data_IF_143568526951
#
_entry.id   IF_143568526951
#
_cell.length_a   1.000
_cell.length_b   1.000
_cell.length_c   1.000
_cell.angle_alpha   90.00
_cell.angle_beta   90.00
_cell.angle_gamma   90.00
#
_symmetry.space_group_name_H-M   'P 1'
#
loop_
_entity.id
_entity.type
_entity.pdbx_description
1 polymer ?
#
# COMPACT_ATOMS: atom_id res chain seq x y z
N UNK A 1 -5.87 11.82 -9.32
CA UNK A 1 -6.60 11.06 -10.28
C UNK A 1 -7.84 11.71 -9.77
N UNK A 2 -8.55 11.36 -8.35
CA UNK A 2 -9.83 11.88 -8.57
C UNK A 2 -10.46 13.40 -9.28
N UNK A 3 -9.54 14.27 -9.23
CA UNK A 3 -9.62 15.18 -10.09
C UNK A 3 -9.86 15.76 -10.97
N UNK A 4 -9.31 14.63 -11.64
CA UNK A 4 -9.42 14.02 -13.30
C UNK A 4 -10.86 13.46 -13.65
N UNK A 5 -11.45 12.73 -12.79
CA UNK A 5 -12.84 12.08 -12.41
C UNK A 5 -12.48 10.31 -12.18
N UNK A 6 -11.34 10.05 -12.05
CA UNK A 6 -11.03 8.83 -11.96
C UNK A 6 -11.28 8.49 -10.18
N UNK A 7 -12.51 7.88 -10.02
CA UNK A 7 -12.50 7.51 -8.81
C UNK A 7 -11.59 6.32 -7.90
N UNK A 8 -11.55 6.22 -6.60
CA UNK A 8 -10.21 5.87 -5.90
C UNK A 8 -11.29 5.13 -4.68
N UNK A 9 -10.95 3.56 -4.66
CA UNK A 9 -11.57 3.33 -3.51
C UNK A 9 -10.16 2.23 -2.86
N UNK A 10 -10.32 2.83 -1.42
CA UNK A 10 -9.70 2.19 -0.34
C UNK A 10 -10.30 1.12 0.49
N UNK A 11 -9.86 -0.17 0.14
CA UNK A 11 -10.24 -1.11 1.17
C UNK A 11 -9.33 -1.43 2.30
N UNK A 12 -9.56 -1.06 3.58
CA UNK A 12 -8.70 -1.13 4.85
C UNK A 12 -9.09 -2.50 5.33
N UNK A 13 -8.26 -3.42 5.41
CA UNK A 13 -8.40 -5.00 6.04
C UNK A 13 -8.32 -5.29 7.48
N UNK A 14 -6.87 -4.12 7.26
CA UNK A 14 -5.86 -4.30 8.27
C UNK A 14 -5.52 -2.90 9.21
N UNK A 15 -4.54 -2.83 9.77
CA UNK A 15 -3.92 -1.55 10.08
C UNK A 15 -3.08 -1.02 8.97
N UNK A 16 -3.32 0.39 8.70
CA UNK A 16 -3.02 1.45 7.92
C UNK A 16 -2.58 2.67 8.67
N UNK A 17 -1.20 2.26 8.62
CA UNK A 17 -0.42 3.71 9.65
C UNK A 17 0.57 4.38 8.90
N UNK A 18 0.98 5.62 9.62
CA UNK A 18 1.88 6.38 9.08
C UNK A 18 1.46 7.13 7.46
N UNK A 19 2.69 6.88 6.91
CA UNK A 19 2.43 6.54 5.13
C UNK A 19 1.20 6.53 4.30
N UNK A 20 0.90 5.30 4.99
CA UNK A 20 -0.29 4.46 4.72
C UNK A 20 -1.83 4.67 4.91
N UNK A 21 -1.79 5.74 6.06
CA UNK A 21 -3.06 6.07 6.39
C UNK A 21 -3.44 7.37 4.86
N UNK A 22 -2.43 7.71 4.62
CA UNK A 22 -3.09 8.69 3.23
C UNK A 22 -3.71 7.80 2.41
N UNK A 23 -3.52 6.67 2.13
CA UNK A 23 -4.30 5.96 0.81
C UNK A 23 -5.82 6.26 0.95
N UNK A 24 -6.28 5.20 2.19
CA UNK A 24 -7.75 5.82 2.29
C UNK A 24 -8.02 7.25 2.87
N UNK A 25 -7.29 7.81 3.37
CA UNK A 25 -7.60 9.33 3.51
C UNK A 25 -7.69 10.06 2.38
N UNK A 26 -7.02 9.76 1.54
CA UNK A 26 -7.27 10.55 -0.29
C UNK A 26 -8.01 9.82 -1.37
N UNK A 27 -8.84 8.48 -0.67
CA UNK A 27 -9.57 7.94 -1.97
C UNK A 27 -10.88 8.73 -1.42
N UNK A 28 -11.55 8.10 -2.68
CA UNK A 28 -12.88 8.97 -2.82
C UNK A 28 -13.70 8.23 -1.51
N UNK A 29 -13.83 6.67 -1.96
CA UNK A 29 -14.57 5.80 -1.08
C UNK A 29 -13.64 4.84 -0.41
N UNK A 30 -13.99 4.87 0.94
CA UNK A 30 -13.42 4.49 2.19
C UNK A 30 -13.97 3.22 2.60
N UNK A 31 -13.49 1.43 2.30
CA UNK A 31 -14.34 0.46 3.40
C UNK A 31 -13.71 0.28 4.46
N UNK A 32 -13.95 -0.10 5.64
CA UNK A 32 -12.81 -0.62 6.83
C UNK A 32 -13.54 -1.75 7.44
N UNK A 33 -12.88 -3.07 7.44
CA UNK A 33 -13.68 -3.70 8.18
C UNK A 33 -13.24 -3.75 9.99
N UNK A 34 -14.45 -3.47 10.53
CA UNK A 34 -14.95 -3.93 11.59
C UNK A 34 -13.82 -4.75 12.59
N UNK A 35 -13.39 -3.97 13.61
CA UNK A 35 -12.49 -4.85 14.70
C UNK A 35 -11.24 -5.18 14.45
N UNK A 36 -10.74 -4.93 12.75
CA UNK A 36 -9.46 -5.21 12.15
C UNK A 36 -9.20 -4.18 11.60
N UNK A 37 -9.72 -3.29 11.01
CA UNK A 37 -9.29 -2.31 10.39
C UNK A 37 -8.65 -1.21 11.30
N UNK A 38 -7.55 -0.45 10.94
CA UNK A 38 -7.45 0.94 11.78
C UNK A 38 -6.63 1.70 10.83
N UNK A 39 -7.04 3.43 11.04
CA UNK A 39 -6.15 3.90 10.01
C UNK A 39 -6.07 5.15 11.19
N UNK A 40 -4.16 5.39 11.36
CA UNK A 40 -3.82 6.35 12.03
C UNK A 40 -2.41 6.85 11.22
N UNK A 41 -2.31 8.23 11.68
CA UNK A 41 -1.36 9.00 11.23
C UNK A 41 0.17 7.93 12.25
N UNK A 42 -0.20 8.01 13.37
CA UNK A 42 0.35 8.05 14.91
C UNK A 42 -0.11 6.85 15.54
N UNK A 43 0.21 5.97 15.64
CA UNK A 43 -0.05 4.73 16.58
C UNK A 43 -0.52 5.01 18.41
N UNK A 44 -1.39 4.52 19.15
CA UNK A 44 -0.57 5.05 20.56
C UNK A 44 0.24 4.73 21.35
N UNK A 45 1.45 4.05 21.02
CA UNK A 45 2.32 4.33 21.68
C UNK A 45 3.13 5.97 21.29
N UNK A 46 2.81 6.33 19.89
CA UNK A 46 3.65 7.48 19.67
C UNK A 46 2.95 9.27 19.92
N UNK A 47 1.35 8.46 20.63
CA UNK A 47 0.56 9.77 20.83
C UNK A 47 0.60 9.60 22.68
N UNK A 48 0.70 8.54 23.35
CA UNK A 48 1.31 8.57 24.33
C UNK A 48 2.72 9.53 24.57
N UNK A 49 3.41 9.30 23.80
CA UNK A 49 5.22 10.02 23.81
C UNK A 49 4.89 11.36 23.84
N UNK A 50 4.49 11.93 22.35
CA UNK A 50 4.31 13.33 22.12
C UNK A 50 2.90 13.96 22.75
N UNK A 51 1.83 13.57 23.52
CA UNK A 51 0.93 14.51 24.41
C UNK A 51 0.77 13.87 25.39
N UNK A 52 1.11 12.45 25.93
CA UNK A 52 0.67 11.85 27.43
C UNK A 52 -0.33 11.43 27.55
N UNK A 53 -1.17 11.70 26.09
CA UNK A 53 -2.80 10.90 26.62
C UNK A 53 -2.45 9.27 25.96
N UNK A 54 -3.21 8.80 26.63
CA UNK A 54 -3.55 7.36 26.39
C UNK A 54 -5.01 6.75 25.63
N UNK A 55 -4.47 6.48 24.90
CA UNK A 55 -6.02 5.64 23.62
C UNK A 55 -5.60 4.18 23.57
N UNK A 56 -6.53 3.49 23.18
CA UNK A 56 -6.58 2.11 22.11
C UNK A 56 -6.59 2.45 21.13
N UNK A 57 -6.12 1.60 20.13
CA UNK A 57 -6.23 1.37 18.67
C UNK A 57 -7.32 1.43 18.42
N UNK A 58 -8.29 0.80 18.43
CA UNK A 58 -9.83 0.88 18.20
C UNK A 58 -10.62 2.16 18.66
N UNK A 59 -10.33 3.02 19.69
CA UNK A 59 -10.51 4.15 20.06
C UNK A 59 -9.69 5.43 19.06
N UNK A 60 -8.82 5.51 19.03
CA UNK A 60 -7.76 6.54 18.10
C UNK A 60 -7.99 6.27 16.44
N UNK A 61 -8.01 5.00 15.95
CA UNK A 61 -8.20 5.01 14.76
C UNK A 61 -9.18 3.21 13.81
N UNK A 62 -9.87 2.90 14.84
CA UNK A 62 -10.76 2.13 14.30
C UNK A 62 -11.69 2.82 13.66
N UNK A 63 -12.59 1.46 12.97
CA UNK A 63 -13.35 1.37 11.68
C UNK A 63 -14.49 2.45 12.59
N UNK A 64 -15.43 1.67 13.75
CA UNK A 64 -16.84 2.57 14.34
C UNK A 64 -16.06 3.88 14.31
N UNK A 65 -14.74 3.89 15.05
CA UNK A 65 -14.36 5.71 15.36
C UNK A 65 -14.46 6.16 13.40
N UNK A 66 -13.83 5.51 12.84
CA UNK A 66 -13.85 6.93 11.39
C UNK A 66 -14.78 6.86 10.62
N UNK A 67 -16.05 5.59 11.12
CA UNK A 67 -17.14 5.98 10.44
C UNK A 67 -18.53 6.49 11.20
N UNK A 68 -18.40 6.39 12.35
CA UNK A 68 -19.35 7.12 13.59
C UNK A 68 -18.85 8.63 13.72
N UNK A 69 -17.83 8.52 14.02
CA UNK A 69 -17.29 9.73 14.89
C UNK A 69 -16.48 10.77 14.05
N UNK A 70 -15.59 10.01 13.08
CA UNK A 70 -15.09 11.21 12.47
C UNK A 70 -15.51 11.17 11.15
N UNK A 71 -16.19 10.79 10.15
CA UNK A 71 -16.89 10.56 9.23
C UNK A 71 -15.75 10.51 8.00
N UNK A 72 -14.93 10.04 8.15
CA UNK A 72 -13.76 9.36 6.92
C UNK A 72 -14.00 8.23 6.65
N UNK A 73 -15.24 7.45 6.86
CA UNK A 73 -14.99 6.09 6.41
C UNK A 73 -16.63 5.67 5.89
N UNK A 74 -17.24 6.16 4.94
CA UNK A 74 -18.37 6.19 4.23
C UNK A 74 -19.27 4.47 4.58
N UNK A 75 -18.27 3.38 4.82
CA UNK A 75 -18.85 1.74 4.30
C UNK A 75 -17.71 1.44 5.88
N UNK A 76 -18.87 0.30 6.44
CA UNK A 76 -18.72 -0.19 7.55
C UNK A 76 -18.48 -1.91 6.89
N UNK A 77 -17.53 -2.57 7.18
CA UNK A 77 -17.65 -4.32 6.88
C UNK A 77 -17.30 -4.58 7.78
N UNK A 78 -18.08 -5.85 7.81
CA UNK A 78 -17.88 -7.15 8.84
C UNK A 78 -16.89 -7.96 9.24
N UNK A 79 -16.47 -8.17 7.69
CA UNK A 79 -15.15 -9.16 7.36
C UNK A 79 -14.84 -8.59 6.01
N UNK A 80 -13.37 -9.46 5.50
CA UNK A 80 -12.89 -8.93 4.20
C UNK A 80 -13.86 -9.49 3.25
N UNK A 81 -14.61 -10.44 2.91
CA UNK A 81 -15.55 -10.57 2.19
C UNK A 81 -16.60 -9.89 1.83
N UNK A 82 -17.18 -9.19 3.00
CA UNK A 82 -18.22 -8.43 3.11
C UNK A 82 -17.93 -6.74 2.63
N UNK A 83 -16.38 -6.32 3.32
CA UNK A 83 -15.18 -5.50 2.48
C UNK A 83 -15.07 -5.47 1.18
N UNK A 84 -15.02 -6.54 -0.04
CA UNK A 84 -15.08 -6.85 -1.09
C UNK A 84 -16.23 -7.00 -2.01
N UNK A 85 -17.43 -7.40 -0.99
CA UNK A 85 -18.90 -7.23 -1.47
C UNK A 85 -19.21 -5.68 -1.67
N UNK A 86 -19.25 -5.06 -0.65
CA UNK A 86 -19.03 -3.51 -0.75
C UNK A 86 -18.55 -2.98 -1.91
N UNK A 87 -16.83 -3.35 -1.86
CA UNK A 87 -16.51 -2.48 -3.26
C UNK A 87 -16.95 -2.85 -4.23
N UNK A 88 -17.34 -3.97 -4.61
CA UNK A 88 -17.53 -4.13 -5.71
C UNK A 88 -18.99 -3.52 -6.40
N UNK A 89 -19.71 -3.47 -5.48
CA UNK A 89 -21.53 -2.97 -5.32
C UNK A 89 -20.73 -0.97 -5.17
N UNK A 90 -19.74 -0.54 -4.94
CA UNK A 90 -19.47 0.53 -4.88
C UNK A 90 -19.19 0.75 -6.66
N UNK A 91 -18.07 -0.09 -6.84
CA UNK A 91 -17.79 -0.11 -8.75
C UNK A 91 -18.95 -0.44 -9.41
N UNK A 92 -19.97 -1.02 -9.52
CA UNK A 92 -21.01 -1.78 -10.20
C UNK A 92 -21.78 -0.17 -9.92
N UNK A 93 -21.94 0.71 -9.30
CA UNK A 93 -22.68 1.98 -8.98
C UNK A 93 -22.50 3.02 -9.44
N UNK A 94 -20.88 2.65 -9.83
CA UNK A 94 -19.88 4.01 -10.69
C UNK A 94 -20.40 4.38 -11.69
N UNK A 95 -20.81 3.28 -12.77
CA UNK A 95 -21.44 3.32 -14.13
C UNK A 95 -19.97 3.78 -14.58
N UNK A 96 -18.52 3.20 -14.49
CA UNK A 96 -17.45 3.80 -14.86
C UNK A 96 -17.22 3.47 -16.19
N UNK A 97 -17.57 1.71 -16.19
CA UNK A 97 -17.31 1.21 -17.78
C UNK A 97 -18.26 2.24 -19.12
N UNK A 98 -19.49 2.66 -18.44
CA UNK A 98 -20.04 3.80 -19.62
C UNK A 98 -19.25 5.24 -19.80
N UNK A 99 -17.89 4.90 -18.76
CA UNK A 99 -17.35 6.51 -19.27
C UNK A 99 -16.07 6.23 -19.64
N UNK A 100 -15.87 5.32 -19.62
CA UNK A 100 -14.60 5.04 -20.08
C UNK A 100 -14.12 5.10 -21.65
N UNK A 101 -12.86 5.70 -22.48
CA UNK A 101 -12.29 5.68 -23.44
C UNK A 101 -12.24 4.20 -23.56
N UNK A 102 -13.01 3.38 -24.85
CA UNK A 102 -12.14 2.62 -25.80
C UNK A 102 -10.56 2.50 -25.84
N UNK A 103 -9.84 1.59 -24.85
CA UNK A 103 -8.56 1.83 -25.06
C UNK A 103 -8.22 1.05 -25.84
N UNK A 104 -7.35 0.94 -27.08
CA UNK A 104 -7.50 -0.01 -27.75
C UNK A 104 -6.60 -1.15 -26.99
N UNK A 105 -6.64 -2.71 -27.29
CA UNK A 105 -6.48 -3.67 -26.42
C UNK A 105 -5.32 -3.97 -26.82
N UNK A 106 -4.76 -3.90 -26.20
CA UNK A 106 -2.61 -4.34 -26.25
C UNK A 106 -2.45 -6.06 -26.54
N UNK A 107 -1.92 -6.56 -27.43
CA UNK A 107 -1.80 -8.06 -27.51
C UNK A 107 -0.73 -7.98 -26.28
N UNK A 108 -1.51 -9.47 -25.37
CA UNK A 108 -1.07 -9.67 -24.00
C UNK A 108 0.16 -10.57 -24.42
N UNK A 109 1.08 -10.54 -23.88
CA UNK A 109 2.78 -11.25 -24.15
C UNK A 109 2.90 -11.65 -23.33
N UNK A 110 2.70 -13.29 -22.86
CA UNK A 110 3.13 -13.90 -21.86
C UNK A 110 5.15 -13.60 -21.54
N UNK A 111 5.07 -13.41 -19.88
CA UNK A 111 6.38 -12.79 -19.47
C UNK A 111 7.24 -13.76 -20.20
N UNK A 112 8.92 -13.43 -19.97
CA UNK A 112 9.84 -14.11 -20.97
C UNK A 112 9.84 -15.20 -19.41
N UNK A 113 9.92 -15.45 -18.53
CA UNK A 113 10.44 -15.76 -16.94
C UNK A 113 9.24 -16.40 -16.83
N UNK A 114 9.52 -17.82 -16.40
CA UNK A 114 8.45 -19.11 -15.57
C UNK A 114 7.86 -18.11 -14.46
N UNK A 115 6.72 -17.73 -14.29
CA UNK A 115 5.61 -17.22 -13.20
C UNK A 115 6.01 -18.50 -11.51
N UNK A 116 6.23 -19.86 -11.72
CA UNK A 116 6.27 -20.66 -11.34
C UNK A 116 7.99 -20.74 -10.89
N UNK A 117 8.67 -20.02 -11.22
CA UNK A 117 9.97 -19.70 -10.13
C UNK A 117 10.50 -18.52 -9.07
N UNK A 118 8.99 -17.81 -9.26
CA UNK A 118 8.42 -17.11 -7.88
C UNK A 118 8.96 -17.76 -6.02
N UNK A 119 8.73 -18.91 -6.55
CA UNK A 119 8.78 -19.05 -5.02
C UNK A 119 10.15 -19.81 -4.78
N UNK A 120 11.24 -19.33 -5.83
CA UNK A 120 12.45 -19.75 -5.79
C UNK A 120 13.11 -18.04 -5.04
N UNK A 121 12.77 -16.98 -5.95
CA UNK A 121 13.32 -15.89 -6.13
C UNK A 121 12.71 -15.42 -4.46
N UNK A 122 11.32 -15.47 -4.18
CA UNK A 122 11.17 -14.83 -2.67
C UNK A 122 11.26 -15.87 -2.10
N UNK A 123 12.21 -15.24 -0.67
CA UNK A 123 12.39 -16.69 0.25
C UNK A 123 11.31 -16.46 1.30
N UNK A 124 11.23 -17.37 1.72
CA UNK A 124 10.48 -17.60 3.20
C UNK A 124 10.49 -16.44 4.92
N UNK A 125 12.07 -16.68 3.95
CA UNK A 125 12.34 -15.95 5.33
C UNK A 125 12.93 -14.03 4.90
N UNK A 126 11.14 -13.35 5.28
CA UNK A 126 11.13 -12.04 4.89
C UNK A 126 12.74 -11.13 5.52
N UNK A 127 13.46 -11.60 6.42
CA UNK A 127 15.29 -11.01 6.49
C UNK A 127 15.74 -11.09 5.77
N UNK A 128 15.82 -11.83 4.39
CA UNK A 128 16.55 -12.03 3.22
C UNK A 128 16.05 -11.02 2.24
N UNK A 129 16.74 -10.35 1.93
CA UNK A 129 16.46 -8.92 0.54
C UNK A 129 16.18 -9.88 -0.88
N UNK A 130 15.50 -9.79 -1.32
CA UNK A 130 15.10 -10.09 -2.79
C UNK A 130 15.01 -8.68 -3.64
N UNK A 131 15.71 -9.01 -4.97
CA UNK A 131 15.84 -7.73 -6.35
C UNK A 131 14.07 -7.81 -6.49
N UNK A 132 13.06 -7.32 -6.38
CA UNK A 132 11.56 -6.78 -6.78
C UNK A 132 11.85 -6.84 -8.10
N UNK A 133 12.61 -6.19 -8.95
CA UNK A 133 12.59 -6.80 -10.30
C UNK A 133 12.34 -7.99 -10.92
N UNK A 134 13.38 -9.03 -10.51
CA UNK A 134 12.73 -10.45 -10.30
C UNK A 134 11.54 -10.91 -10.44
N UNK A 135 10.85 -10.07 -9.62
CA UNK A 135 9.50 -10.46 -9.63
C UNK A 135 8.59 -9.95 -10.50
N UNK A 136 8.95 -8.45 -10.71
CA UNK A 136 8.03 -7.80 -11.73
C UNK A 136 8.16 -8.45 -13.55
N UNK A 137 9.57 -8.71 -13.45
CA UNK A 137 10.24 -9.64 -14.55
C UNK A 137 9.28 -10.55 -15.05
N UNK A 138 8.66 -11.03 -14.39
CA UNK A 138 7.96 -12.77 -14.13
C UNK A 138 6.37 -12.48 -14.21
N UNK A 139 5.84 -11.40 -13.99
CA UNK A 139 4.63 -10.63 -13.84
C UNK A 139 3.88 -9.82 -15.02
N UNK A 140 4.57 -8.99 -15.97
CA UNK A 140 4.51 -8.17 -16.24
C UNK A 140 4.62 -8.41 -17.95
N UNK A 141 3.90 -7.88 -18.56
CA UNK A 141 3.73 -8.11 -20.61
C UNK A 141 5.07 -8.25 -20.84
N UNK A 142 5.65 -9.57 -21.63
CA UNK A 142 6.63 -9.80 -22.17
C UNK A 142 8.21 -9.22 -20.98
N UNK A 143 7.90 -9.54 -19.96
CA UNK A 143 8.36 -8.64 -18.60
C UNK A 143 9.67 -7.35 -18.99
N UNK A 144 8.80 -6.58 -19.21
CA UNK A 144 9.12 -5.14 -20.17
C UNK A 144 8.62 -3.95 -19.23
N UNK A 145 9.38 -3.50 -18.56
CA UNK A 145 9.03 -2.23 -17.55
C UNK A 145 9.86 -1.33 -17.76
N UNK A 146 8.97 0.11 -16.75
CA UNK A 146 10.23 1.19 -16.87
C UNK A 146 10.54 1.25 -15.27
N UNK A 147 12.05 1.21 -15.13
CA UNK A 147 12.53 1.30 -13.81
C UNK A 147 12.68 3.16 -13.71
N UNK A 148 11.76 3.47 -12.53
CA UNK A 148 12.17 4.99 -12.36
C UNK A 148 13.54 5.47 -12.35
N UNK A 149 14.34 6.11 -12.44
CA UNK A 149 15.76 6.05 -12.79
C UNK A 149 15.59 6.66 -10.90
N UNK A 150 16.59 6.37 -10.51
CA UNK A 150 17.25 6.29 -8.82
C UNK A 150 17.43 7.45 -8.65
N UNK A 151 16.56 8.38 -8.14
CA UNK A 151 17.20 10.18 -7.83
C UNK A 151 18.32 9.86 -6.73
N UNK A 152 19.69 9.74 -7.79
CA UNK A 152 20.63 10.18 -6.82
C UNK A 152 20.81 8.93 -5.72
N UNK A 153 21.34 8.18 -5.48
CA UNK A 153 21.96 7.36 -4.84
C UNK A 153 23.72 7.74 -5.32
N UNK A 154 24.18 8.92 -5.36
CA UNK A 154 25.22 9.07 -5.08
C UNK A 154 25.87 7.84 -4.43
N UNK A 155 26.67 6.83 -4.67
CA UNK A 155 27.65 5.90 -4.33
C UNK A 155 28.78 6.70 -4.00
N UNK A 156 28.59 7.18 -2.44
CA UNK A 156 29.43 7.35 -1.46
C UNK A 156 29.94 6.22 -0.79
N UNK A 157 30.80 5.72 -1.56
CA UNK A 157 31.70 4.56 -0.91
C UNK A 157 32.52 5.29 0.45
N UNK A 158 31.95 4.16 1.14
CA UNK A 158 32.76 4.71 2.42
C UNK A 158 34.34 4.44 2.32
N UNK A 159 34.90 5.57 2.49
CA UNK A 159 36.31 5.86 2.26
C UNK A 159 36.89 4.53 3.55
N UNK A 160 37.68 3.70 3.13
CA UNK A 160 38.72 2.76 3.77
C UNK A 160 39.23 3.56 5.48
N UNK A 161 38.78 3.31 6.63
CA UNK A 161 39.60 3.97 7.53
C UNK A 161 41.27 3.67 7.92
N UNK A 162 41.73 4.55 7.27
CA UNK A 162 43.37 4.44 7.32
C UNK A 162 43.47 4.23 9.18
N UNK A 163 44.03 3.47 9.65
CA UNK A 163 44.51 3.33 10.74
C UNK A 163 46.19 4.07 10.68
N UNK A 164 45.73 4.87 11.57
CA UNK A 164 46.94 5.60 11.71
C UNK A 164 47.87 5.23 13.45
N UNK A 165 48.49 3.96 12.90
CA UNK A 165 49.41 3.91 13.89
C UNK A 165 50.32 4.70 14.19
N UNK A 166 49.56 5.06 15.26
CA UNK A 166 51.45 6.52 16.00
C UNK A 166 51.81 5.49 17.27
N UNK A 167 53.29 5.74 17.18
CA UNK A 167 54.18 5.06 18.14
C UNK A 167 54.16 6.13 19.29
N UNK A 168 54.25 5.86 20.30
CA UNK A 168 55.50 6.35 21.42
C UNK A 168 55.28 6.17 22.55
#
# INVERSE_FOLDING_TARGET
LSAAGIPQLAAVLGSSTAGGAYMPGLSDYVVMVRKNAKVFLAGPPLLKAATGEIAGDEELGGADMHGGVAGTCEFLAENDADSIRIAREIVANLHWNDRRPTLPLREVRAPKYDTDELCGVVAPDYRKPFDCREVIARLVDGSEFLEPEALGADEEEPEPATGSAARA
#
